data_IF_638622235709
#
_entry.id   IF_638622235709
#
_cell.length_a   1.000
_cell.length_b   1.000
_cell.length_c   1.000
_cell.angle_alpha   90.00
_cell.angle_beta   90.00
_cell.angle_gamma   90.00
#
_symmetry.space_group_name_H-M   'P 1'
#
loop_
_entity.id
_entity.type
_entity.pdbx_description
1 polymer ?
#
# COMPACT_ATOMS: atom_id res chain seq x y z
N UNK A 1 11.64 -1.67 -20.64
CA UNK A 1 12.05 -1.29 -19.20
C UNK A 1 13.14 -1.72 -18.72
N UNK A 2 14.07 -0.97 -18.32
CA UNK A 2 15.18 -1.40 -17.87
C UNK A 2 15.17 -2.48 -16.40
N UNK A 3 15.87 -3.76 -16.83
CA UNK A 3 15.74 -4.85 -15.91
C UNK A 3 15.66 -4.24 -14.37
N UNK A 4 16.74 -3.43 -14.15
CA UNK A 4 16.66 -2.47 -12.35
C UNK A 4 14.93 -1.97 -12.31
N UNK A 5 14.45 -1.23 -13.03
CA UNK A 5 13.05 -0.48 -12.43
C UNK A 5 12.28 -1.93 -12.21
N UNK A 6 12.21 -2.97 -12.96
CA UNK A 6 11.57 -4.18 -12.57
C UNK A 6 12.01 -4.59 -11.66
N UNK A 7 12.89 -4.95 -10.87
CA UNK A 7 13.46 -5.15 -9.77
C UNK A 7 12.98 -4.08 -8.43
N UNK A 8 13.38 -3.12 -8.72
CA UNK A 8 13.07 -1.95 -8.06
C UNK A 8 10.96 -2.21 -7.54
N UNK A 9 10.49 -2.42 -8.61
CA UNK A 9 9.27 -2.49 -8.64
C UNK A 9 8.43 -4.19 -7.84
N UNK A 10 9.59 -4.60 -8.13
CA UNK A 10 9.35 -6.19 -7.28
C UNK A 10 9.27 -5.85 -5.57
N UNK A 11 10.70 -5.58 -5.52
CA UNK A 11 10.77 -5.00 -3.85
C UNK A 11 9.78 -3.92 -3.22
N UNK A 12 9.55 -3.28 -3.82
CA UNK A 12 8.33 -2.15 -3.30
C UNK A 12 7.33 -3.08 -2.96
N UNK A 13 6.68 -3.94 -3.98
CA UNK A 13 5.48 -4.85 -3.54
C UNK A 13 5.91 -5.65 -2.64
N UNK A 14 6.62 -6.13 -2.55
CA UNK A 14 7.30 -7.44 -1.51
C UNK A 14 6.98 -6.24 -0.48
N UNK A 15 7.84 -5.33 -0.28
CA UNK A 15 7.97 -4.45 1.64
C UNK A 15 6.55 -4.34 1.42
N UNK A 16 5.81 -3.50 0.32
CA UNK A 16 4.01 -3.57 1.05
C UNK A 16 3.68 -4.26 1.50
N UNK A 17 3.71 -5.42 1.07
CA UNK A 17 2.79 -6.69 1.54
C UNK A 17 3.68 -7.06 3.16
N UNK A 18 4.90 -7.01 2.94
CA UNK A 18 5.44 -7.42 4.31
C UNK A 18 4.92 -6.52 5.21
N UNK A 19 4.82 -5.08 5.14
CA UNK A 19 4.82 -4.11 6.00
C UNK A 19 2.99 -4.25 6.75
N UNK A 20 1.97 -4.45 5.11
CA UNK A 20 0.30 -4.72 6.11
C UNK A 20 0.61 -6.63 6.03
N UNK A 21 1.35 -7.19 6.45
CA UNK A 21 1.07 -8.21 7.45
C UNK A 21 1.71 -8.14 8.39
N UNK A 22 2.91 -7.58 9.02
CA UNK A 22 3.19 -6.91 9.96
C UNK A 22 2.24 -6.39 10.41
N UNK A 23 1.51 -5.25 9.92
CA UNK A 23 0.52 -4.24 10.91
C UNK A 23 -0.51 -5.27 11.59
N UNK A 24 -1.43 -6.06 10.84
CA UNK A 24 -1.99 -6.78 10.74
C UNK A 24 -2.05 -7.92 12.43
N UNK A 25 -0.36 -8.63 11.93
CA UNK A 25 -0.16 -8.83 12.95
C UNK A 25 -0.43 -8.58 14.57
N UNK A 26 0.17 -7.76 14.68
CA UNK A 26 0.22 -6.70 15.58
C UNK A 26 -1.11 -6.07 15.95
N UNK A 27 -1.94 -6.22 14.89
CA UNK A 27 -3.94 -5.85 15.30
C UNK A 27 -4.28 -7.15 15.73
N UNK A 28 -4.07 -8.36 15.39
CA UNK A 28 -4.99 -9.59 16.09
C UNK A 28 -3.55 -9.72 17.03
N UNK A 29 -3.02 -8.62 17.71
CA UNK A 29 -1.93 -9.57 19.14
C UNK A 29 -1.18 -10.67 19.14
N UNK A 30 -0.96 -11.09 17.65
CA UNK A 30 0.07 -12.35 17.89
C UNK A 30 1.60 -11.88 17.78
N UNK A 31 1.65 -10.27 17.68
CA UNK A 31 3.26 -9.53 17.45
C UNK A 31 2.84 -8.45 17.91
N UNK A 32 3.56 -8.24 19.44
CA UNK A 32 3.25 -6.90 20.08
C UNK A 32 4.34 -6.12 20.04
N UNK A 33 4.05 -5.19 19.51
CA UNK A 33 4.88 -4.05 18.80
C UNK A 33 4.70 -2.47 19.90
N UNK A 34 5.81 -1.80 19.93
CA UNK A 34 6.15 -0.60 21.06
C UNK A 34 5.01 0.46 19.92
N UNK A 35 4.34 1.25 20.98
CA UNK A 35 3.90 2.40 19.98
C UNK A 35 4.56 3.48 19.50
N UNK A 36 5.72 3.57 19.55
CA UNK A 36 6.42 4.15 18.48
C UNK A 36 7.00 3.26 17.03
N UNK A 37 7.31 2.04 17.20
CA UNK A 37 7.56 1.12 16.15
C UNK A 37 6.16 1.21 15.45
N UNK A 38 5.39 0.88 16.02
CA UNK A 38 3.51 0.60 15.38
C UNK A 38 3.41 1.86 14.51
N UNK A 39 3.79 2.83 14.98
CA UNK A 39 3.58 4.18 14.31
C UNK A 39 4.48 4.09 13.20
N UNK A 40 5.59 4.12 13.57
CA UNK A 40 7.05 4.27 12.41
C UNK A 40 5.89 3.21 11.09
N UNK A 41 5.37 1.87 11.09
CA UNK A 41 5.09 0.79 10.25
C UNK A 41 4.40 1.72 9.45
N UNK A 42 3.24 1.75 10.11
CA UNK A 42 2.26 2.80 9.27
C UNK A 42 2.24 3.80 8.44
N UNK A 43 3.47 4.88 9.12
CA UNK A 43 3.95 5.58 8.18
C UNK A 43 5.14 5.20 6.54
N UNK A 44 5.73 4.26 7.25
CA UNK A 44 6.19 3.90 6.03
C UNK A 44 5.14 2.66 5.30
N UNK A 45 4.32 2.57 5.63
CA UNK A 45 3.23 1.28 4.83
C UNK A 45 2.59 2.56 3.91
N UNK A 46 2.09 3.71 4.68
CA UNK A 46 1.34 5.02 3.83
C UNK A 46 2.12 5.66 2.90
N UNK A 47 3.60 5.71 2.77
CA UNK A 47 4.31 6.02 1.83
C UNK A 47 4.92 5.49 0.78
N UNK A 48 4.83 3.85 1.22
CA UNK A 48 4.60 3.04 -0.27
C UNK A 48 3.49 2.60 -0.75
N UNK A 49 2.41 3.03 -0.04
CA UNK A 49 1.01 3.02 -0.87
C UNK A 49 1.51 3.70 -2.00
N UNK A 50 1.53 5.16 -1.43
CA UNK A 50 1.31 6.22 -2.33
C UNK A 50 2.55 6.24 -3.51
N UNK A 51 3.76 5.71 -3.31
CA UNK A 51 4.70 5.68 -4.33
C UNK A 51 4.17 4.84 -5.68
N UNK A 52 3.71 3.52 -4.94
CA UNK A 52 3.00 2.45 -5.66
C UNK A 52 2.26 2.61 -6.49
N UNK A 53 1.27 3.69 -6.52
CA UNK A 53 -0.39 3.66 -6.71
C UNK A 53 0.30 4.80 -7.61
N UNK A 54 1.23 6.28 -7.27
CA UNK A 54 1.50 7.30 -8.13
C UNK A 54 2.38 6.79 -9.60
N UNK A 55 3.02 5.75 -9.16
CA UNK A 55 4.20 5.14 -10.42
C UNK A 55 3.09 4.34 -11.61
N UNK A 56 2.16 3.55 -10.63
CA UNK A 56 1.97 2.80 -11.56
C UNK A 56 0.37 3.72 -12.17
N UNK A 57 -0.08 4.67 -12.11
CA UNK A 57 -0.90 5.80 -12.48
C UNK A 57 -0.29 6.46 -13.52
N UNK A 58 0.99 6.48 -14.12
CA UNK A 58 1.90 7.48 -14.73
C UNK A 58 2.65 6.44 -15.71
N UNK A 59 2.86 5.33 -15.05
CA UNK A 59 3.81 3.95 -15.97
C UNK A 59 2.82 3.06 -16.82
N UNK A 60 1.76 2.61 -16.37
CA UNK A 60 0.77 1.56 -16.52
C UNK A 60 -0.04 1.91 -17.74
N UNK A 61 0.03 1.27 -18.89
CA UNK A 61 -0.86 1.51 -19.86
C UNK A 61 -2.41 0.63 -19.98
N UNK A 62 -2.39 -0.10 -18.96
CA UNK A 62 -4.31 -0.43 -18.99
C UNK A 62 -4.88 0.41 -18.32
N UNK A 63 -6.12 1.03 -18.74
CA UNK A 63 -6.62 1.62 -18.29
C UNK A 63 -7.92 1.46 -16.74
N UNK A 64 -7.79 0.36 -16.65
CA UNK A 64 -7.85 -0.59 -15.68
C UNK A 64 -7.31 -0.45 -14.50
N UNK A 65 -5.94 -0.61 -14.51
CA UNK A 65 -5.13 -0.96 -13.37
C UNK A 65 -4.88 0.65 -12.84
N UNK A 66 -4.50 2.18 -13.91
CA UNK A 66 -4.94 3.18 -13.67
C UNK A 66 -6.10 3.52 -12.75
N UNK A 67 -7.01 2.97 -13.10
CA UNK A 67 -8.61 3.18 -12.37
C UNK A 67 -8.10 2.88 -10.55
N UNK A 68 -8.30 1.52 -10.67
CA UNK A 68 -7.79 0.83 -9.42
C UNK A 68 -6.44 1.71 -8.50
N UNK A 69 -5.37 1.88 -8.97
CA UNK A 69 -4.50 2.78 -8.64
C UNK A 69 -4.92 4.46 -7.93
N UNK A 70 -5.52 5.20 -8.73
CA UNK A 70 -6.48 5.58 -8.44
C UNK A 70 -7.45 6.35 -7.28
N UNK A 71 -8.57 5.08 -7.20
CA UNK A 71 -8.86 4.81 -5.82
C UNK A 71 -8.50 4.69 -4.85
N UNK A 72 -7.18 3.54 -4.77
CA UNK A 72 -6.43 3.80 -3.95
C UNK A 72 -5.40 5.27 -3.60
N UNK A 73 -4.82 5.86 -4.35
CA UNK A 73 -4.58 7.02 -4.12
C UNK A 73 -5.94 8.09 -3.28
N UNK A 74 -6.85 8.36 -3.88
CA UNK A 74 -7.97 9.19 -3.38
C UNK A 74 -8.75 8.33 -1.98
N UNK A 75 -8.69 7.29 -1.73
CA UNK A 75 -8.93 6.59 -0.71
C UNK A 75 -7.73 6.96 0.51
N UNK A 76 -6.43 6.54 0.51
CA UNK A 76 -5.38 7.35 1.21
C UNK A 76 -5.67 8.59 1.32
N UNK A 77 -5.94 9.32 1.00
CA UNK A 77 -5.92 10.85 1.06
C UNK A 77 -7.16 11.16 1.87
N UNK A 78 -8.21 10.61 1.83
CA UNK A 78 -9.67 11.12 2.07
C UNK A 78 -9.11 9.70 3.10
N UNK A 79 -8.86 8.94 3.43
CA UNK A 79 -8.94 7.95 4.45
C UNK A 79 -7.93 8.70 5.80
N UNK A 80 -6.95 9.39 5.35
CA UNK A 80 -5.92 9.60 6.19
C UNK A 80 -6.31 11.68 6.60
N UNK A 81 -6.94 12.40 5.96
CA UNK A 81 -7.62 13.46 6.39
C UNK A 81 -8.85 13.01 7.24
N UNK A 82 -9.46 12.36 7.11
CA UNK A 82 -10.98 12.02 8.20
C UNK A 82 -10.14 10.96 9.31
N UNK A 83 -9.09 10.25 9.45
CA UNK A 83 -8.26 9.40 10.50
C UNK A 83 -8.28 10.30 11.29
N UNK A 84 -7.73 11.85 10.71
CA UNK A 84 -6.87 12.48 11.38
C UNK A 84 -8.03 13.52 12.58
N UNK A 85 -9.32 13.80 11.81
CA UNK A 85 -10.02 14.50 11.53
C UNK A 85 -10.80 13.59 13.34
N UNK A 86 -11.05 12.47 12.97
CA UNK A 86 -12.09 11.28 14.05
C UNK A 86 -11.35 10.95 14.80
N UNK A 87 -9.51 11.12 14.87
CA UNK A 87 -8.01 10.01 15.79
C UNK A 87 -8.83 9.15 15.35
N UNK A 88 -9.59 8.32 14.32
CA UNK A 88 -10.27 6.75 14.13
C UNK A 88 -9.63 6.31 13.47
N UNK A 89 -9.86 5.04 12.93
CA UNK A 89 -9.67 4.63 11.56
C UNK A 89 -10.91 4.26 11.05
N UNK A 90 -10.77 4.76 9.50
CA UNK A 90 -11.77 5.00 8.27
C UNK A 90 -12.10 3.71 7.80
N UNK A 91 -13.19 3.26 6.59
CA UNK A 91 -13.64 2.63 6.12
C UNK A 91 -12.57 2.51 4.91
N UNK A 92 -12.41 3.66 4.42
CA UNK A 92 -11.65 4.28 3.26
C UNK A 92 -10.14 4.02 3.41
N UNK A 93 -9.28 3.71 5.00
CA UNK A 93 -7.99 2.87 4.95
C UNK A 93 -8.13 1.46 4.98
N UNK A 94 -9.26 1.11 5.75
CA UNK A 94 -9.20 -0.64 5.17
C UNK A 94 -9.50 -0.63 3.55
N UNK A 95 -10.11 -0.31 2.96
CA UNK A 95 -10.11 -0.14 1.40
C UNK A 95 -8.97 -0.10 0.83
N UNK A 96 -7.83 1.44 1.27
CA UNK A 96 -6.70 1.58 0.75
C UNK A 96 -5.81 0.09 1.22
N UNK A 97 -5.83 0.11 2.03
CA UNK A 97 -4.97 -1.24 2.36
C UNK A 97 -5.38 -2.33 1.39
N UNK A 98 -6.51 -2.85 1.66
CA UNK A 98 -6.82 -4.11 0.85
C UNK A 98 -6.86 -4.02 -1.03
N UNK A 99 -7.28 -2.82 -1.32
CA UNK A 99 -7.00 -2.61 -2.87
C UNK A 99 -4.92 -2.59 -3.32
N UNK A 100 -4.26 -2.17 -1.97
CA UNK A 100 -3.22 -1.93 -2.66
C UNK A 100 -2.16 -3.22 -2.01
N UNK A 101 -2.80 -4.38 -1.00
CA UNK A 101 -2.56 -5.32 -1.00
C UNK A 101 -2.81 -6.35 -2.43
N UNK A 102 -3.56 -6.42 -2.50
CA UNK A 102 -4.79 -7.49 -4.08
C UNK A 102 -3.37 -6.86 -5.30
N UNK A 103 -3.46 -5.45 -5.26
CA UNK A 103 -2.24 -4.78 -6.69
C UNK A 103 -0.82 -5.26 -6.36
N UNK A 104 -0.72 -5.18 -5.03
CA UNK A 104 1.14 -5.38 -5.00
C UNK A 104 1.00 -7.16 -5.22
N UNK A 105 0.33 -7.98 -5.02
CA UNK A 105 0.29 -9.06 -5.65
C UNK A 105 0.49 -9.72 -6.75
N UNK A 106 -0.55 -8.93 -7.72
CA UNK A 106 -1.22 -8.62 -9.11
C UNK A 106 0.31 -8.56 -9.43
N UNK A 107 0.83 -7.88 -9.20
CA UNK A 107 2.10 -6.82 -9.49
C UNK A 107 3.45 -8.30 -9.17
N UNK A 108 2.99 -8.86 -8.38
CA UNK A 108 4.73 -9.96 -8.01
C UNK A 108 4.23 -11.14 -9.29
N UNK A 109 2.85 -11.93 -9.15
CA UNK A 109 2.12 -12.49 -9.93
C UNK A 109 2.54 -12.75 -11.41
N UNK A 110 1.86 -11.58 -11.72
CA UNK A 110 1.23 -11.26 -13.00
C UNK A 110 2.28 -10.31 -13.86
N UNK A 111 3.03 -10.00 -13.31
CA UNK A 111 4.34 -8.74 -14.22
C UNK A 111 5.43 -9.71 -14.07
N UNK A 112 5.15 -11.06 -15.05
CA UNK A 112 6.40 -11.87 -15.82
C UNK A 112 7.63 -11.02 -16.30
N UNK A 113 8.64 -11.22 -16.61
CA UNK A 113 9.95 -10.55 -16.72
C UNK A 113 9.89 -10.70 -18.65
#
# INVERSE_FOLDING_TARGET
MNKFIMIINKIISILLIFFIVFIILNEYYVIEFSTTLKYVLYFLTLILILISSTKEIIVNKSGLSKFINCIILFSSIVGGVFSIVTNQINIFIYICILFSLIYGFIELVYKKA
#
